data_IF_777025259501
#
_entry.id   IF_777025259501
#
_cell.length_a   1.000
_cell.length_b   1.000
_cell.length_c   1.000
_cell.angle_alpha   90.00
_cell.angle_beta   90.00
_cell.angle_gamma   90.00
#
_symmetry.space_group_name_H-M   'P 1'
#
loop_
_entity.id
_entity.type
_entity.pdbx_description
1 polymer ?
#
# COMPACT_ATOMS: atom_id res chain seq x y z
N UNK A 1 -22.67 -13.98 33.29
CA UNK A 1 -22.70 -14.87 33.03
C UNK A 1 -21.27 -15.22 32.74
N UNK A 2 -20.98 -16.11 33.39
CA UNK A 2 -19.48 -16.95 33.15
C UNK A 2 -19.41 -18.26 32.44
N UNK A 3 -18.55 -17.72 31.47
CA UNK A 3 -18.27 -18.67 30.04
C UNK A 3 -17.62 -19.57 30.70
N UNK A 4 -17.71 -21.16 30.54
CA UNK A 4 -16.80 -22.06 30.98
C UNK A 4 -15.16 -21.95 30.18
N UNK A 5 -14.82 -22.36 31.28
CA UNK A 5 -12.90 -22.54 30.93
C UNK A 5 -12.36 -22.27 29.98
N UNK A 6 -11.93 -21.58 29.15
CA UNK A 6 -11.13 -21.96 27.96
C UNK A 6 -9.96 -23.12 28.48
N UNK A 7 -9.70 -24.18 27.86
CA UNK A 7 -8.94 -24.58 28.19
C UNK A 7 -7.53 -25.09 27.34
N UNK A 8 -7.41 -24.44 26.33
CA UNK A 8 -6.21 -24.71 24.92
C UNK A 8 -6.46 -23.29 24.63
N UNK A 9 -5.12 -22.54 24.82
CA UNK A 9 -4.57 -20.84 24.70
C UNK A 9 -5.36 -20.58 23.50
N UNK A 10 -5.70 -18.85 23.90
CA UNK A 10 -6.71 -18.07 22.60
C UNK A 10 -5.14 -17.66 21.70
N UNK A 11 -5.81 -17.18 20.49
CA UNK A 11 -5.21 -16.62 19.58
C UNK A 11 -5.86 -15.68 18.98
N UNK A 12 -5.37 -14.47 18.81
CA UNK A 12 -6.03 -13.40 18.42
C UNK A 12 -5.62 -12.47 17.19
N UNK A 13 -6.03 -12.53 15.85
CA UNK A 13 -5.69 -11.83 14.62
C UNK A 13 -6.05 -10.40 14.30
N UNK A 14 -5.64 -9.43 14.38
CA UNK A 14 -5.76 -7.92 14.64
C UNK A 14 -5.01 -7.18 13.86
N UNK A 15 -5.48 -5.70 13.00
CA UNK A 15 -4.45 -4.88 12.91
C UNK A 15 -3.97 -3.83 14.08
N UNK A 16 -2.85 -4.21 13.34
CA UNK A 16 -1.87 -3.21 14.36
C UNK A 16 -2.16 -2.01 14.19
N UNK A 17 -2.48 -1.98 12.79
CA UNK A 17 -2.74 -0.18 12.49
C UNK A 17 -3.93 0.39 13.27
N UNK A 18 -5.01 -0.26 13.49
CA UNK A 18 -5.99 0.05 13.93
C UNK A 18 -6.26 0.50 15.51
N UNK A 19 -6.61 1.19 15.70
CA UNK A 19 -6.66 2.02 17.42
C UNK A 19 -7.36 1.18 18.32
N UNK A 20 -8.26 0.85 17.60
CA UNK A 20 -9.41 -0.11 18.12
C UNK A 20 -8.99 -1.33 18.43
N UNK A 21 -8.51 -2.19 17.16
CA UNK A 21 -8.02 -3.50 17.37
C UNK A 21 -6.99 -3.86 18.12
N UNK A 22 -6.02 -2.65 18.18
CA UNK A 22 -4.91 -2.88 18.92
C UNK A 22 -5.04 -2.82 21.10
N UNK A 23 -6.26 -2.20 21.34
CA UNK A 23 -6.65 -2.07 22.27
C UNK A 23 -7.93 -3.13 22.54
N UNK A 24 -8.11 -3.81 21.55
CA UNK A 24 -8.87 -4.86 21.75
C UNK A 24 -7.86 -6.18 21.99
N UNK A 25 -6.78 -6.17 21.36
CA UNK A 25 -5.48 -7.13 21.33
C UNK A 25 -5.18 -7.41 22.97
N UNK A 26 -4.75 -5.96 23.15
CA UNK A 26 -3.94 -5.71 24.30
C UNK A 26 -5.38 -6.39 25.70
N UNK A 27 -6.58 -6.10 25.43
CA UNK A 27 -7.55 -6.27 26.42
C UNK A 27 -7.90 -7.76 26.95
N UNK A 28 -7.67 -8.86 25.93
CA UNK A 28 -6.95 -10.04 25.83
C UNK A 28 -5.92 -10.23 26.44
N UNK A 29 -4.54 -9.64 26.56
CA UNK A 29 -3.01 -10.64 26.68
C UNK A 29 -3.50 -9.74 28.21
N UNK A 30 -3.97 -9.17 28.98
CA UNK A 30 -4.23 -8.98 29.99
C UNK A 30 -4.50 -10.27 30.73
N UNK A 31 -5.43 -10.68 30.30
CA UNK A 31 -6.04 -12.14 30.91
C UNK A 31 -5.47 -13.50 31.37
N UNK A 32 -4.07 -13.83 31.99
CA UNK A 32 -3.32 -14.83 32.46
C UNK A 32 -4.15 -16.31 32.73
N UNK A 33 -5.59 -16.11 32.82
CA UNK A 33 -6.24 -17.29 33.99
C UNK A 33 -6.73 -17.82 32.90
N UNK A 34 -6.73 -17.78 31.20
CA UNK A 34 -7.20 -18.23 29.89
C UNK A 34 -6.30 -19.61 29.06
N UNK A 35 -5.28 -19.62 30.02
CA UNK A 35 -3.65 -20.14 29.23
C UNK A 35 -2.74 -19.47 27.83
N UNK A 36 -1.87 -19.94 27.51
CA UNK A 36 -1.28 -18.90 26.59
C UNK A 36 -2.14 -18.32 25.50
N UNK A 37 -2.01 -16.64 25.50
CA UNK A 37 -2.34 -15.96 24.58
C UNK A 37 -0.81 -15.64 23.44
N UNK A 38 -1.66 -15.39 21.99
CA UNK A 38 -1.11 -15.26 20.98
C UNK A 38 -1.61 -13.76 20.69
N UNK A 39 -1.08 -12.73 19.86
CA UNK A 39 -0.96 -12.03 19.65
C UNK A 39 -0.69 -12.09 18.06
N UNK A 40 -1.44 -11.51 17.23
CA UNK A 40 -0.92 -11.97 15.70
C UNK A 40 -1.41 -10.66 14.91
N UNK A 41 -0.18 -9.82 14.55
CA UNK A 41 -0.51 -8.41 14.05
C UNK A 41 -0.58 -9.26 12.53
N UNK A 42 -2.05 -9.23 11.49
CA UNK A 42 -2.22 -9.42 10.67
C UNK A 42 -1.17 -8.42 9.44
N UNK A 43 -0.66 -7.25 9.89
CA UNK A 43 0.13 -6.18 8.96
C UNK A 43 1.74 -6.49 9.00
N UNK A 44 2.21 -7.57 9.81
CA UNK A 44 3.87 -8.25 10.07
C UNK A 44 3.37 -9.49 10.20
N UNK A 45 2.74 -10.61 10.32
CA UNK A 45 2.86 -11.46 10.18
C UNK A 45 1.55 -12.77 9.45
N UNK A 46 1.71 -11.67 8.22
CA UNK A 46 0.56 -12.67 6.93
C UNK A 46 1.19 -13.81 6.86
N UNK A 47 2.09 -14.38 7.10
CA UNK A 47 2.06 -16.22 6.83
C UNK A 47 1.92 -16.84 8.08
N UNK A 48 1.76 -16.38 8.96
CA UNK A 48 0.90 -16.73 9.94
C UNK A 48 -0.13 -17.85 9.63
N UNK A 49 0.43 -19.01 10.65
CA UNK A 49 -1.54 -19.98 9.76
C UNK A 49 -3.06 -19.41 10.22
N UNK A 50 -3.13 -18.25 10.73
CA UNK A 50 -4.95 -17.85 11.27
C UNK A 50 -4.76 -17.43 9.94
N UNK A 51 -3.96 -16.28 9.24
CA UNK A 51 -4.43 -15.53 8.30
C UNK A 51 -4.48 -16.31 6.93
N UNK A 52 -3.68 -17.15 6.88
CA UNK A 52 -3.87 -18.40 5.45
C UNK A 52 -5.25 -19.38 6.13
N UNK A 53 -5.65 -19.48 7.76
CA UNK A 53 -6.95 -20.37 7.25
C UNK A 53 -7.92 -18.80 7.26
N UNK A 54 -7.86 -18.03 8.00
CA UNK A 54 -8.68 -16.72 7.76
C UNK A 54 -9.18 -16.44 6.02
N UNK A 55 -8.35 -16.75 5.03
CA UNK A 55 -8.40 -16.48 3.89
C UNK A 55 -8.83 -17.96 3.09
N UNK A 56 -8.41 -18.79 3.67
CA UNK A 56 -8.82 -20.14 2.97
C UNK A 56 -10.69 -20.50 3.17
N UNK A 57 -10.63 -20.06 4.31
CA UNK A 57 -12.52 -19.58 4.80
C UNK A 57 -13.31 -18.50 4.56
N UNK A 58 -12.57 -17.59 3.35
CA UNK A 58 -12.96 -16.61 2.87
C UNK A 58 -13.83 -15.56 4.03
N UNK A 59 -12.75 -15.47 5.19
CA UNK A 59 -12.88 -14.24 6.19
C UNK A 59 -11.84 -13.36 5.77
N UNK A 60 -12.76 -12.06 5.21
CA UNK A 60 -11.37 -11.08 4.82
C UNK A 60 -11.43 -10.37 6.42
N UNK A 61 -9.93 -10.10 6.73
CA UNK A 61 -9.27 -9.52 7.41
C UNK A 61 -9.45 -8.15 7.77
N UNK A 62 -9.77 -7.25 6.62
CA UNK A 62 -10.22 -6.59 6.25
C UNK A 62 -11.27 -5.84 7.03
N UNK A 63 -12.35 -6.67 7.29
CA UNK A 63 -14.04 -6.65 7.83
C UNK A 63 -13.77 -7.14 9.02
N UNK A 64 -13.12 -7.71 9.58
CA UNK A 64 -13.22 -8.31 10.63
C UNK A 64 -11.79 -8.69 11.50
N UNK A 65 -11.93 -9.13 12.85
CA UNK A 65 -11.18 -9.56 13.70
C UNK A 65 -10.88 -10.94 13.60
N UNK A 66 -10.05 -11.87 13.96
CA UNK A 66 -10.67 -13.37 14.15
C UNK A 66 -10.27 -13.61 15.06
N UNK A 67 -10.67 -14.51 16.08
CA UNK A 67 -10.29 -15.26 17.44
C UNK A 67 -10.29 -16.66 17.19
N UNK A 68 -9.12 -17.73 17.72
CA UNK A 68 -9.01 -19.16 17.48
C UNK A 68 -8.89 -19.54 18.74
N UNK A 69 -9.99 -19.73 19.64
CA UNK A 69 -9.65 -20.39 20.78
C UNK A 69 -10.36 -21.95 21.02
N UNK A 70 -10.46 -23.03 21.64
CA UNK A 70 -10.79 -24.23 21.71
C UNK A 70 -10.64 -24.85 20.09
N UNK A 71 -9.85 -24.91 19.49
CA UNK A 71 -9.91 -25.20 18.17
C UNK A 71 -11.25 -24.70 17.36
N UNK A 72 -12.07 -23.66 17.92
CA UNK A 72 -12.99 -22.77 16.97
C UNK A 72 -12.64 -21.41 16.69
N UNK A 73 -12.83 -21.03 15.51
CA UNK A 73 -12.66 -19.89 15.04
C UNK A 73 -14.00 -18.96 15.08
N UNK A 74 -13.67 -17.66 15.54
CA UNK A 74 -14.67 -17.02 15.95
C UNK A 74 -14.36 -15.46 15.35
N UNK A 75 -15.28 -14.61 14.34
CA UNK A 75 -14.99 -13.78 13.10
C UNK A 75 -15.84 -13.13 13.60
N UNK A 76 -15.18 -11.38 13.23
CA UNK A 76 -16.01 -10.53 13.09
C UNK A 76 -16.89 -9.82 14.63
N UNK A 77 -18.47 -10.49 14.42
CA UNK A 77 -19.18 -10.48 15.47
C UNK A 77 -18.96 -11.39 16.40
N UNK A 78 -19.08 -12.43 15.87
CA UNK A 78 -18.92 -13.64 17.28
C UNK A 78 -17.61 -13.07 17.70
N UNK A 79 -16.23 -12.70 17.40
CA UNK A 79 -15.33 -12.43 17.97
C UNK A 79 -15.49 -11.30 18.81
N UNK A 80 -16.47 -10.47 18.66
CA UNK A 80 -16.81 -9.66 19.91
C UNK A 80 -17.56 -10.21 20.67
N UNK A 81 -18.55 -10.84 20.45
CA UNK A 81 -18.99 -11.52 21.57
C UNK A 81 -18.51 -12.44 22.59
N UNK A 82 -16.65 -12.74 21.87
CA UNK A 82 -15.91 -13.80 22.40
C UNK A 82 -15.52 -13.09 23.61
N UNK A 83 -14.72 -11.82 22.94
CA UNK A 83 -14.48 -10.59 24.01
C UNK A 83 -15.18 -10.07 24.41
N UNK A 84 -16.90 -10.15 24.58
CA UNK A 84 -17.24 -9.64 25.82
C UNK A 84 -17.45 -10.44 26.85
N UNK A 85 -17.53 -11.81 26.85
CA UNK A 85 -17.45 -13.09 27.93
C UNK A 85 -16.36 -13.18 28.49
N UNK A 86 -14.76 -13.36 27.73
CA UNK A 86 -13.62 -13.85 28.32
C UNK A 86 -12.82 -12.28 28.28
N UNK A 87 -13.10 -11.38 27.85
CA UNK A 87 -11.87 -10.43 27.72
C UNK A 87 -12.33 -9.46 29.33
N UNK A 88 -10.73 -9.01 29.21
CA UNK A 88 -10.47 -8.01 30.82
C UNK A 88 -12.18 -7.44 31.28
N UNK A 89 -13.04 -7.10 32.14
CA UNK A 89 -14.27 -6.24 32.80
C UNK A 89 -13.65 -5.32 32.68
N UNK A 90 -12.11 -4.47 33.40
CA UNK A 90 -11.51 -3.46 33.72
C UNK A 90 -11.65 -2.46 32.12
N UNK A 91 -11.54 -2.88 30.92
CA UNK A 91 -11.69 -2.10 29.79
C UNK A 91 -12.91 -1.51 29.34
N UNK A 92 -13.01 -0.13 28.91
CA UNK A 92 -13.85 0.66 28.16
C UNK A 92 -15.10 -0.52 26.89
N UNK A 93 -14.16 -0.77 25.95
CA UNK A 93 -14.73 -2.10 25.04
C UNK A 93 -15.22 -3.33 25.43
N UNK A 94 -14.21 -3.62 26.50
CA UNK A 94 -15.61 -5.04 27.30
C UNK A 94 -16.83 -4.20 27.83
N UNK A 95 -16.75 -3.60 28.34
CA UNK A 95 -18.07 -2.88 28.77
C UNK A 95 -18.97 -2.74 27.82
N UNK A 96 -18.47 -1.96 26.90
CA UNK A 96 -19.40 -1.79 25.70
C UNK A 96 -19.85 -3.15 24.75
N UNK A 97 -18.97 -4.11 25.01
CA UNK A 97 -19.65 -5.28 24.19
C UNK A 97 -20.81 -6.30 24.91
N UNK A 98 -20.55 -6.06 26.20
CA UNK A 98 -21.52 -6.62 27.58
C UNK A 98 -22.66 -5.87 27.46
N UNK A 99 -22.58 -4.50 26.85
CA UNK A 99 -24.29 -3.48 27.26
C UNK A 99 -24.83 -4.06 26.41
N UNK A 100 -24.09 -3.98 25.28
CA UNK A 100 -24.53 -4.29 23.45
C UNK A 100 -25.24 -6.14 23.11
N UNK A 101 -25.09 -6.50 24.18
CA UNK A 101 -25.26 -8.11 23.93
C UNK A 101 -26.47 -8.43 24.35
N UNK A 102 -27.41 -7.58 24.75
CA UNK A 102 -28.82 -7.91 25.57
C UNK A 102 -29.19 -8.23 23.99
N UNK A 103 -29.49 -8.57 23.30
CA UNK A 103 -30.12 -9.09 21.41
C UNK A 103 -29.22 -9.65 20.27
N UNK A 104 -29.66 -10.85 19.85
CA UNK A 104 -28.31 -11.05 18.41
C UNK A 104 -28.66 -9.80 17.63
N UNK A 105 -29.52 -8.86 17.16
CA UNK A 105 -29.93 -7.88 16.30
C UNK A 105 -29.08 -6.78 17.09
N UNK A 106 -28.84 -6.38 17.95
CA UNK A 106 -27.93 -5.38 19.08
C UNK A 106 -26.51 -5.54 18.52
N UNK A 107 -26.07 -7.01 18.42
CA UNK A 107 -24.78 -6.99 18.48
C UNK A 107 -24.27 -7.12 17.15
N UNK A 108 -24.97 -7.56 15.79
CA UNK A 108 -24.78 -7.19 14.80
C UNK A 108 -24.87 -5.71 14.43
N UNK A 109 -25.79 -5.05 14.79
CA UNK A 109 -25.59 -3.23 14.88
C UNK A 109 -24.47 -2.90 15.45
N UNK A 110 -24.01 -2.99 16.60
CA UNK A 110 -22.60 -2.98 17.40
C UNK A 110 -21.57 -2.94 16.40
N UNK A 111 -21.55 -4.27 15.65
CA UNK A 111 -20.62 -4.73 15.22
C UNK A 111 -19.85 -3.90 13.54
N UNK A 112 -21.41 -3.80 12.84
CA UNK A 112 -21.37 -2.71 11.92
C UNK A 112 -20.69 -1.47 12.43
N UNK A 113 -21.16 -0.86 13.76
CA UNK A 113 -20.70 0.21 14.41
C UNK A 113 -18.90 0.44 14.17
N UNK A 114 -19.12 -0.67 15.05
CA UNK A 114 -17.12 -0.97 15.15
C UNK A 114 -16.32 -1.03 13.88
N UNK A 115 -16.97 -1.75 13.17
CA UNK A 115 -16.30 -2.05 11.54
C UNK A 115 -16.10 -0.57 10.84
N UNK A 116 -17.22 0.47 11.26
CA UNK A 116 -17.76 1.43 10.75
C UNK A 116 -16.49 2.85 11.07
N UNK A 117 -16.25 2.19 12.22
CA UNK A 117 -14.82 3.49 13.48
C UNK A 117 -13.73 3.01 13.11
N UNK A 118 -13.47 1.30 12.81
CA UNK A 118 -12.23 1.24 12.14
C UNK A 118 -11.77 1.91 10.91
N UNK A 119 -13.03 1.63 10.01
CA UNK A 119 -13.08 1.97 8.39
C UNK A 119 -12.55 3.77 8.49
N UNK A 120 -13.15 4.81 9.42
CA UNK A 120 -12.48 5.97 10.06
C UNK A 120 -11.82 5.79 10.64
N UNK A 121 -11.08 5.22 11.32
CA UNK A 121 -9.93 5.64 12.05
C UNK A 121 -8.64 4.86 11.08
N UNK A 122 -8.59 4.42 10.41
CA UNK A 122 -7.70 3.70 9.35
C UNK A 122 -7.43 4.79 8.23
N UNK A 123 -8.79 5.32 7.80
CA UNK A 123 -9.00 6.30 7.00
C UNK A 123 -8.38 7.61 7.41
N UNK A 124 -8.64 8.42 8.95
CA UNK A 124 -7.60 9.11 8.88
C UNK A 124 -5.99 8.99 9.74
N UNK A 125 -5.81 7.87 9.66
CA UNK A 125 -4.31 7.38 9.75
C UNK A 125 -3.80 7.23 8.50
N UNK A 126 -4.46 7.29 7.80
CA UNK A 126 -3.71 7.11 6.33
C UNK A 126 -3.48 6.16 5.97
N UNK A 127 -4.03 4.74 6.33
CA UNK A 127 -3.32 3.39 6.07
C UNK A 127 -4.46 2.56 5.18
N UNK A 128 -3.46 1.97 4.43
CA UNK A 128 -4.05 1.20 3.84
C UNK A 128 -4.40 -0.09 3.85
N UNK A 129 -5.67 -0.98 3.43
CA UNK A 129 -5.52 -2.51 3.74
C UNK A 129 -4.90 -3.62 3.81
N UNK A 130 -5.29 -4.64 4.81
CA UNK A 130 -4.05 -5.92 4.89
C UNK A 130 -4.47 -6.52 3.39
N UNK A 131 -5.10 -6.32 2.83
CA UNK A 131 -4.92 -7.70 1.72
C UNK A 131 -4.90 -8.56 2.11
N UNK A 132 -4.92 -9.97 1.07
CA UNK A 132 -4.96 -10.92 1.03
C UNK A 132 -3.26 -12.15 1.63
N UNK A 133 -3.50 -12.67 2.40
CA UNK A 133 -2.23 -13.50 2.67
C UNK A 133 -1.93 -14.07 1.16
N UNK A 134 -2.07 -14.73 0.45
CA UNK A 134 -1.92 -14.82 -1.12
C UNK A 134 -1.51 -14.12 -1.89
N UNK A 135 -1.55 -13.06 -1.60
CA UNK A 135 -1.24 -11.63 -2.47
C UNK A 135 0.58 -11.59 -2.12
N UNK A 136 0.78 -11.93 -0.72
CA UNK A 136 2.15 -11.83 -0.28
C UNK A 136 3.22 -12.83 -1.26
N UNK A 137 2.86 -13.93 -1.92
CA UNK A 137 3.13 -14.97 -2.50
C UNK A 137 3.31 -14.31 -4.09
N UNK A 138 2.88 -13.44 -4.18
CA UNK A 138 2.94 -13.05 -5.79
C UNK A 138 3.55 -11.09 -6.39
N UNK A 139 4.38 -11.02 -6.92
CA UNK A 139 4.71 -9.16 -7.33
C UNK A 139 3.31 -8.61 -6.90
N UNK A 140 3.91 -7.17 -6.33
CA UNK A 140 2.25 -6.32 -6.88
C UNK A 140 1.89 -6.30 -8.05
N UNK A 141 2.62 -5.80 -9.13
CA UNK A 141 2.87 -6.02 -10.59
C UNK A 141 2.60 -6.95 -11.34
N UNK A 142 2.31 -8.45 -10.67
CA UNK A 142 1.63 -9.01 -11.45
C UNK A 142 0.30 -9.09 -11.69
N UNK A 143 -0.51 -8.53 -10.21
CA UNK A 143 -2.18 -8.06 -10.44
C UNK A 143 -1.98 -7.02 -11.30
N UNK A 144 -1.25 -5.97 -11.45
CA UNK A 144 -1.61 -4.80 -12.32
C UNK A 144 -1.59 -5.38 -13.67
N UNK A 145 -0.47 -6.32 -13.97
CA UNK A 145 -0.45 -6.43 -15.72
C UNK A 145 -1.56 -8.10 -16.09
N UNK A 146 -1.90 -8.59 -14.93
CA UNK A 146 -2.68 -9.37 -14.88
C UNK A 146 -2.42 -10.63 -16.11
N UNK A 147 -3.01 -10.98 -17.05
CA UNK A 147 -2.66 -11.92 -17.84
C UNK A 147 -1.49 -11.56 -18.38
N UNK A 148 -1.13 -10.13 -19.01
CA UNK A 148 -0.02 -10.13 -19.41
C UNK A 148 1.03 -10.14 -18.89
N UNK A 149 1.38 -10.47 -17.50
CA UNK A 149 2.07 -10.70 -16.92
C UNK A 149 3.27 -11.49 -17.43
N UNK A 150 2.84 -12.81 -17.38
CA UNK A 150 3.85 -14.00 -18.19
C UNK A 150 4.23 -13.83 -19.50
N UNK A 151 3.77 -12.87 -20.44
CA UNK A 151 3.96 -12.38 -21.32
C UNK A 151 5.38 -11.32 -21.18
N UNK A 152 5.44 -10.62 -20.49
CA UNK A 152 6.66 -9.43 -19.86
C UNK A 152 7.94 -10.63 -20.19
N UNK A 153 9.09 -9.27 -20.90
CA UNK A 153 10.47 -10.10 -21.07
C UNK A 153 11.17 -9.95 -19.34
N UNK A 154 11.65 -11.14 -18.76
CA UNK A 154 12.64 -11.07 -18.09
C UNK A 154 12.60 -9.91 -17.28
N UNK A 155 13.48 -9.10 -18.24
CA UNK A 155 13.86 -7.84 -17.37
C UNK A 155 12.86 -7.09 -16.52
N UNK A 156 12.37 -6.79 -17.63
CA UNK A 156 10.80 -6.14 -16.90
C UNK A 156 10.10 -6.76 -16.13
N UNK A 157 10.31 -7.85 -15.60
CA UNK A 157 9.34 -8.99 -14.33
C UNK A 157 10.60 -8.65 -13.32
N UNK A 158 11.93 -8.57 -13.67
CA UNK A 158 12.83 -8.04 -12.69
C UNK A 158 12.80 -6.73 -12.17
N UNK A 159 12.23 -5.97 -12.74
CA UNK A 159 12.34 -4.76 -12.72
C UNK A 159 10.71 -4.34 -11.36
N UNK A 160 9.79 -5.39 -11.66
CA UNK A 160 8.91 -5.33 -11.12
C UNK A 160 8.69 -6.55 -9.83
N UNK A 161 9.75 -6.56 -9.50
CA UNK A 161 10.26 -8.14 -8.06
C UNK A 161 9.43 -7.93 -6.49
N UNK A 162 9.08 -6.76 -6.23
CA UNK A 162 8.60 -6.91 -4.99
C UNK A 162 7.25 -7.23 -4.76
N UNK A 163 6.82 -8.12 -3.64
CA UNK A 163 5.94 -8.70 -3.13
C UNK A 163 5.31 -7.82 -1.93
N UNK A 164 3.54 -7.81 -1.78
CA UNK A 164 3.32 -6.84 -0.86
C UNK A 164 3.53 -7.26 0.22
N UNK A 165 3.16 -6.25 1.17
CA UNK A 165 4.20 -6.90 2.76
C UNK A 165 4.94 -7.44 3.10
N UNK A 166 6.41 -7.18 2.15
CA UNK A 166 7.75 -7.45 2.77
C UNK A 166 8.21 -6.87 2.59
N UNK A 167 9.81 -7.11 2.86
CA UNK A 167 10.86 -6.10 2.61
C UNK A 167 11.89 -6.14 1.19
N UNK A 168 11.03 -6.65 0.63
CA UNK A 168 11.34 -6.95 -0.24
C UNK A 168 12.54 -5.67 -1.20
N UNK A 169 13.60 -5.83 -1.60
CA UNK A 169 13.87 -4.15 -2.45
C UNK A 169 14.73 -5.18 -3.26
N UNK A 170 14.75 -3.99 -4.57
CA UNK A 170 15.67 -4.42 -5.68
C UNK A 170 16.21 -2.63 -6.23
N UNK A 171 17.39 -2.66 -6.31
CA UNK A 171 18.09 -0.96 -6.86
C UNK A 171 18.79 -1.49 -8.10
N UNK A 172 18.56 -0.57 -8.95
CA UNK A 172 18.67 -0.10 -10.16
C UNK A 172 19.35 1.63 -10.21
N UNK A 173 20.50 1.08 -11.71
CA UNK A 173 21.42 2.70 -11.83
C UNK A 173 21.44 3.25 -12.78
N UNK A 174 21.51 4.56 -13.02
CA UNK A 174 21.79 5.18 -14.61
C UNK A 174 21.39 6.34 -14.33
N UNK A 175 21.50 6.73 -15.94
CA UNK A 175 21.34 8.27 -16.07
C UNK A 175 20.36 8.81 -16.98
N UNK A 176 19.96 9.95 -16.45
CA UNK A 176 18.85 10.71 -16.87
C UNK A 176 19.40 11.60 -17.67
N UNK A 177 18.19 12.23 -18.50
CA UNK A 177 18.35 13.62 -19.08
C UNK A 177 17.40 14.56 -18.62
N UNK A 178 17.21 15.22 -17.96
CA UNK A 178 15.92 16.23 -17.59
C UNK A 178 15.55 17.49 -18.26
N UNK A 179 14.43 17.59 -19.09
CA UNK A 179 14.24 18.66 -19.72
C UNK A 179 12.89 19.17 -19.18
N UNK A 180 12.87 20.60 -18.50
CA UNK A 180 11.71 21.23 -18.13
C UNK A 180 11.54 22.66 -19.13
N UNK A 181 10.61 22.99 -19.29
CA UNK A 181 9.92 23.73 -20.23
C UNK A 181 8.55 24.67 -19.78
N UNK A 182 8.19 25.90 -20.47
CA UNK A 182 7.24 26.42 -20.60
C UNK A 182 7.02 26.70 -18.82
N UNK A 183 5.57 26.93 -18.33
CA UNK A 183 5.26 27.37 -17.09
C UNK A 183 5.77 26.31 -16.03
N UNK A 184 6.07 25.00 -16.35
CA UNK A 184 6.77 24.25 -15.49
C UNK A 184 8.28 24.85 -14.74
N UNK A 185 9.25 25.33 -15.04
CA UNK A 185 10.13 26.04 -15.02
C UNK A 185 10.08 27.16 -14.00
N UNK A 186 8.58 27.93 -14.16
CA UNK A 186 8.32 28.99 -13.14
C UNK A 186 7.95 28.76 -11.72
N UNK A 187 7.18 27.14 -11.71
CA UNK A 187 6.75 26.59 -11.09
C UNK A 187 8.03 25.53 -10.19
N UNK A 188 9.38 25.72 -10.28
CA UNK A 188 10.23 24.48 -10.27
C UNK A 188 10.54 25.25 -8.77
N UNK A 189 10.59 26.06 -8.27
CA UNK A 189 11.00 26.29 -6.99
C UNK A 189 9.95 26.09 -6.07
N UNK A 190 8.83 26.16 -6.29
CA UNK A 190 7.62 25.44 -5.53
C UNK A 190 7.37 23.88 -5.40
N UNK A 191 7.66 23.47 -6.50
CA UNK A 191 7.79 21.89 -6.58
C UNK A 191 9.14 21.17 -5.86
N UNK A 192 10.19 22.02 -6.23
CA UNK A 192 11.75 21.56 -5.62
C UNK A 192 11.35 21.40 -3.97
N UNK A 193 10.87 22.51 -3.57
CA UNK A 193 10.16 22.25 -1.57
C UNK A 193 9.29 21.55 -1.65
N UNK A 194 8.21 21.04 -2.46
CA UNK A 194 7.19 20.50 -1.91
C UNK A 194 7.88 18.90 -2.27
N UNK A 195 9.33 18.89 -2.80
CA UNK A 195 9.91 17.42 -2.95
C UNK A 195 9.09 16.92 -4.12
N UNK A 196 8.52 17.02 -5.37
CA UNK A 196 7.63 16.70 -6.37
C UNK A 196 9.15 16.76 -7.45
N UNK A 197 8.43 16.26 -8.58
CA UNK A 197 9.75 16.28 -9.94
C UNK A 197 10.93 17.08 -9.64
N UNK A 198 11.79 17.24 -9.95
CA UNK A 198 12.80 18.29 -10.24
C UNK A 198 13.13 18.75 -11.73
N UNK A 199 11.97 20.02 -11.61
CA UNK A 199 11.55 20.64 -12.64
C UNK A 199 13.29 21.76 -13.22
N UNK A 200 14.18 21.08 -13.92
CA UNK A 200 15.57 21.81 -14.40
C UNK A 200 16.05 21.20 -15.42
N UNK A 201 16.67 21.72 -16.22
CA UNK A 201 17.53 21.06 -17.11
C UNK A 201 18.74 20.81 -17.10
N UNK A 202 19.58 19.25 -17.32
CA UNK A 202 20.10 18.71 -17.21
C UNK A 202 20.19 17.58 -17.56
N UNK A 203 21.63 16.86 -18.19
CA UNK A 203 21.78 15.94 -19.37
C UNK A 203 22.69 15.04 -18.30
N UNK A 204 22.64 13.85 -18.49
CA UNK A 204 23.01 12.38 -17.83
C UNK A 204 23.59 12.53 -16.23
N UNK A 205 22.74 12.93 -15.93
CA UNK A 205 22.16 12.99 -14.04
C UNK A 205 22.57 12.02 -13.50
N UNK A 206 23.55 11.38 -13.06
CA UNK A 206 23.68 10.25 -12.24
C UNK A 206 22.09 10.00 -11.05
N UNK A 207 21.73 8.66 -11.26
CA UNK A 207 20.41 8.65 -10.54
C UNK A 207 20.23 6.61 -10.32
N UNK A 208 20.17 7.06 -9.06
CA UNK A 208 19.64 5.75 -8.66
C UNK A 208 18.11 5.20 -8.09
N UNK A 209 17.50 4.64 -8.17
CA UNK A 209 16.12 4.18 -7.46
C UNK A 209 16.47 2.73 -6.95
N UNK A 210 15.76 3.05 -5.69
CA UNK A 210 15.50 1.64 -4.97
C UNK A 210 13.82 0.88 -5.36
N UNK A 211 13.52 0.43 -5.72
CA UNK A 211 11.98 0.05 -5.32
C UNK A 211 12.41 -1.13 -4.11
N UNK A 212 10.62 -0.48 -3.30
CA UNK A 212 10.87 -1.19 -1.86
C UNK A 212 9.66 -1.43 -2.13
N UNK A 213 9.23 -2.70 -0.98
CA UNK A 213 8.14 -2.79 -0.68
C UNK A 213 8.19 -2.63 0.96
N UNK A 214 7.11 -2.47 1.39
CA UNK A 214 6.75 -1.93 2.72
C UNK A 214 5.72 -2.76 4.09
N UNK A 215 6.52 -3.38 4.71
CA UNK A 215 6.18 -4.73 5.43
C UNK A 215 4.34 -4.14 5.84
N UNK A 216 4.17 -2.96 6.06
CA UNK A 216 2.71 -2.67 6.56
C UNK A 216 2.12 -2.26 5.42
N UNK A 217 2.30 -2.70 4.11
CA UNK A 217 1.18 -2.03 2.95
C UNK A 217 1.15 -3.01 1.98
N UNK A 218 0.26 -2.45 0.74
CA UNK A 218 0.61 -3.41 -0.39
C UNK A 218 1.31 -2.14 -1.43
N UNK A 219 2.26 -1.35 -1.02
CA UNK A 219 2.63 -0.67 -1.62
C UNK A 219 4.00 -0.73 -2.21
N UNK A 220 3.92 -0.36 -3.41
CA UNK A 220 5.37 -0.25 -4.27
C UNK A 220 5.76 1.05 -4.18
N UNK A 221 7.24 0.77 -3.45
CA UNK A 221 7.88 2.25 -3.11
C UNK A 221 8.56 3.01 -3.70
N UNK A 222 9.06 3.72 -4.78
CA UNK A 222 9.68 4.54 -5.31
C UNK A 222 10.71 5.23 -4.33
N UNK A 223 12.32 5.04 -4.19
CA UNK A 223 13.20 5.78 -3.59
C UNK A 223 13.90 6.44 -4.87
N UNK A 224 14.12 7.60 -5.08
CA UNK A 224 15.24 7.96 -6.48
C UNK A 224 15.65 9.07 -6.01
N UNK A 225 17.07 8.51 -6.32
CA UNK A 225 17.87 9.77 -5.86
C UNK A 225 18.61 10.39 -6.69
N UNK A 226 18.54 11.62 -7.35
CA UNK A 226 19.29 12.61 -8.43
C UNK A 226 20.56 13.09 -7.58
N UNK A 227 21.41 12.74 -8.66
CA UNK A 227 22.23 13.24 -8.06
C UNK A 227 22.67 14.29 -8.87
N UNK A 228 22.70 15.49 -8.51
CA UNK A 228 23.00 16.64 -9.65
C UNK A 228 24.09 17.99 -8.65
N UNK A 229 24.95 18.25 -10.06
CA UNK A 229 26.24 19.34 -10.01
C UNK A 229 26.16 20.16 -7.81
N UNK A 230 24.82 20.58 -7.70
CA UNK A 230 24.24 21.88 -6.94
C UNK A 230 24.41 20.70 -5.41
N UNK A 231 24.08 19.26 -5.61
CA UNK A 231 23.65 18.38 -4.64
C UNK A 231 22.46 17.24 -4.72
N UNK A 232 22.64 16.50 -4.05
CA UNK A 232 21.47 15.09 -4.23
C UNK A 232 20.02 15.83 -3.93
N UNK A 233 19.04 15.46 -4.94
CA UNK A 233 17.52 15.14 -4.56
C UNK A 233 16.80 14.45 -4.81
N UNK A 234 16.28 13.83 -3.65
CA UNK A 234 15.62 13.05 -3.31
C UNK A 234 13.88 12.95 -3.09
N UNK A 235 13.46 12.13 -4.59
CA UNK A 235 11.90 11.79 -4.59
C UNK A 235 11.33 10.92 -4.05
N UNK A 236 10.53 10.54 -3.49
CA UNK A 236 10.08 9.40 -3.09
C UNK A 236 8.35 9.63 -3.16
N UNK A 237 7.88 8.32 -3.52
CA UNK A 237 6.43 8.32 -3.97
C UNK A 237 5.90 6.99 -3.35
N UNK A 238 5.08 6.53 -3.22
CA UNK A 238 4.20 5.13 -3.31
C UNK A 238 3.20 4.67 -3.96
N UNK A 239 3.59 3.55 -5.13
CA UNK A 239 2.64 3.50 -5.65
C UNK A 239 1.88 2.64 -5.02
N UNK A 240 0.08 2.50 -5.23
CA UNK A 240 -1.09 1.79 -4.99
C UNK A 240 -1.78 1.11 -5.80
N UNK A 241 -2.16 -0.04 -6.25
CA UNK A 241 -3.21 -1.18 -6.94
C UNK A 241 -4.60 -0.04 -6.50
N UNK A 242 -5.45 0.03 -7.47
CA UNK A 242 -6.52 0.35 -7.48
C UNK A 242 -7.66 -0.75 -8.04
N UNK A 243 -6.73 -1.83 -8.94
CA UNK A 243 -7.43 -3.14 -9.53
C UNK A 243 -7.33 -3.01 -11.08
N UNK A 244 -7.22 -4.28 -11.35
CA UNK A 244 -7.06 -3.72 -13.19
C UNK A 244 -5.41 -3.55 -12.90
N UNK A 245 -5.67 -2.71 -14.25
CA UNK A 245 -4.23 -1.59 -14.80
C UNK A 245 -3.87 -0.46 -13.71
N UNK A 246 -5.18 -0.21 -13.24
CA UNK A 246 -4.99 1.22 -12.36
C UNK A 246 -3.94 1.20 -11.37
N UNK A 247 -3.39 2.18 -11.34
CA UNK A 247 -2.69 2.56 -10.56
C UNK A 247 -2.42 4.48 -9.98
N UNK A 248 -2.06 4.32 -8.72
CA UNK A 248 -2.03 6.18 -8.11
C UNK A 248 -0.66 5.44 -7.72
N UNK A 249 -0.06 6.91 -8.32
CA UNK A 249 1.46 7.22 -7.42
C UNK A 249 0.97 7.98 -6.56
N UNK A 250 1.33 8.17 -5.19
CA UNK A 250 1.43 8.97 -4.35
C UNK A 250 2.81 9.52 -3.96
N UNK A 251 2.74 10.73 -3.95
CA UNK A 251 3.83 11.59 -3.72
C UNK A 251 3.73 12.36 -2.29
N UNK A 252 4.90 13.24 -2.18
CA UNK A 252 4.91 13.82 -0.57
C UNK A 252 3.49 15.14 -0.52
N UNK A 253 3.02 15.26 0.09
CA UNK A 253 1.82 16.26 0.93
C UNK A 253 0.77 15.50 0.62
N UNK A 254 0.38 14.27 -0.41
CA UNK A 254 -0.59 13.58 -0.60
C UNK A 254 -1.00 13.63 -2.40
N UNK A 255 -0.30 14.68 -2.65
CA UNK A 255 -0.50 14.70 -4.30
C UNK A 255 -0.24 13.43 -5.43
N UNK A 256 -1.28 13.28 -5.99
CA UNK A 256 -0.99 11.83 -6.22
C UNK A 256 -1.10 12.17 -7.87
N UNK A 257 -0.65 11.42 -8.95
CA UNK A 257 -1.26 10.46 -10.35
C UNK A 257 -1.98 9.48 -10.36
N UNK A 258 -2.83 9.43 -11.55
CA UNK A 258 -3.45 8.16 -11.28
C UNK A 258 -3.30 7.53 -13.05
N UNK A 259 -2.45 6.14 -13.41
CA UNK A 259 -2.29 5.97 -14.41
C UNK A 259 -3.41 4.43 -14.75
N UNK A 260 -3.02 4.53 -15.86
CA UNK A 260 -3.09 2.98 -15.96
C UNK A 260 -2.00 2.37 -17.05
N UNK A 261 -1.81 1.22 -16.53
CA UNK A 261 -0.42 0.38 -16.81
C UNK A 261 -1.05 -0.75 -18.24
N UNK A 262 -0.56 -1.01 -19.19
CA UNK A 262 -0.56 -1.57 -20.22
C UNK A 262 0.81 -2.10 -20.59
N UNK A 263 0.66 -3.30 -21.11
CA UNK A 263 1.59 -4.18 -22.28
C UNK A 263 1.66 -3.71 -23.67
N UNK A 264 2.32 -2.81 -24.32
CA UNK A 264 1.46 -2.92 -25.53
C UNK A 264 2.47 -2.61 -26.36
N UNK A 265 3.18 -2.98 -26.92
CA UNK A 265 3.80 -3.02 -28.86
C UNK A 265 5.47 -2.98 -28.47
N UNK A 266 5.68 -4.03 -27.42
CA UNK A 266 7.26 -4.32 -26.70
C UNK A 266 8.01 -3.49 -26.13
N UNK A 267 6.75 -2.52 -24.66
CA UNK A 267 6.68 -1.54 -23.83
C UNK A 267 5.85 -2.23 -22.79
N UNK A 268 6.04 -1.04 -21.50
CA UNK A 268 4.88 -0.56 -20.77
C UNK A 268 4.71 0.63 -20.59
N UNK A 269 3.28 0.66 -21.01
CA UNK A 269 2.74 2.33 -20.98
C UNK A 269 2.26 2.68 -19.84
N UNK A 270 1.95 3.84 -19.33
CA UNK A 270 1.58 4.57 -18.01
C UNK A 270 0.92 5.64 -18.45
N UNK A 271 -0.52 5.48 -18.68
CA UNK A 271 -1.60 6.31 -19.37
C UNK A 271 -1.90 6.91 -18.37
N UNK A 272 -1.98 8.70 -18.55
CA UNK A 272 -2.58 9.46 -17.75
C UNK A 272 -4.15 9.29 -17.40
N UNK A 273 -4.57 9.61 -16.28
CA UNK A 273 -6.05 9.35 -15.67
C UNK A 273 -6.26 10.85 -14.75
N UNK A 274 -5.66 10.79 -14.44
CA UNK A 274 -5.69 12.60 -13.90
C UNK A 274 -4.90 12.91 -12.59
N UNK A 275 -4.51 13.73 -12.42
CA UNK A 275 -4.04 14.12 -10.79
C UNK A 275 -5.29 14.34 -9.72
N UNK A 276 -4.82 14.41 -8.38
CA UNK A 276 -5.55 14.78 -7.56
C UNK A 276 -4.45 15.08 -6.18
N UNK A 277 -5.56 15.22 -4.59
CA UNK A 277 -4.76 14.67 -3.85
C UNK A 277 -5.16 13.42 -2.65
N UNK A 278 -4.77 12.62 -2.12
CA UNK A 278 -4.98 11.85 -1.14
C UNK A 278 -5.04 13.11 0.14
N UNK A 279 -6.83 12.93 0.45
CA UNK A 279 -7.13 13.52 1.97
C UNK A 279 -7.49 12.70 2.41
N UNK A 280 -6.81 11.67 3.99
CA UNK A 280 -7.36 10.63 5.11
C UNK A 280 -7.62 9.72 4.04
N UNK A 281 -6.56 9.38 3.03
CA UNK A 281 -7.19 8.00 2.36
C UNK A 281 -9.32 7.83 0.95
N UNK A 282 -8.45 8.72 1.36
CA UNK A 282 -9.62 9.23 -0.10
C UNK A 282 -8.88 9.96 -1.35
N UNK A 283 -9.07 9.25 -2.72
CA UNK A 283 -7.91 9.72 -3.39
C UNK A 283 -9.24 11.11 -4.22
N UNK A 284 -9.35 11.92 -4.19
CA UNK A 284 -9.69 13.39 -4.67
C UNK A 284 -9.37 13.88 -5.95
N UNK A 285 -10.24 13.65 -7.12
CA UNK A 285 -9.41 13.94 -8.39
C UNK A 285 -9.25 15.39 -8.90
N UNK A 286 -8.67 16.07 -9.33
CA UNK A 286 -8.35 17.85 -9.29
C UNK A 286 -8.17 17.78 -10.44
N UNK A 287 -8.90 18.83 -11.54
CA UNK A 287 -8.66 19.49 -12.65
C UNK A 287 -7.52 19.68 -13.00
N UNK A 288 -6.27 19.33 -12.41
CA UNK A 288 -4.64 19.95 -12.13
C UNK A 288 -4.24 19.28 -13.73
N UNK A 289 -4.92 18.14 -14.86
CA UNK A 289 -4.68 18.06 -16.22
C UNK A 289 -4.39 19.22 -17.37
N UNK A 290 -5.63 20.65 -16.87
CA UNK A 290 -5.59 21.53 -17.31
C UNK A 290 -4.60 22.48 -17.26
N UNK A 291 -3.39 22.37 -15.97
CA UNK A 291 -2.54 23.56 -15.59
C UNK A 291 -0.76 22.61 -15.82
N UNK A 292 -1.21 21.65 -15.36
CA UNK A 292 0.18 20.98 -15.55
C UNK A 292 0.25 20.18 -16.80
N UNK A 293 -0.90 19.69 -17.35
CA UNK A 293 -0.95 18.78 -18.62
C UNK A 293 -1.08 17.83 -18.48
N UNK A 294 -0.93 16.25 -19.76
CA UNK A 294 -0.91 14.74 -19.19
C UNK A 294 -0.03 14.33 -18.96
N UNK A 295 0.85 13.37 -17.86
CA UNK A 295 1.75 12.73 -17.58
C UNK A 295 1.35 10.90 -18.00
N UNK A 296 2.91 10.86 -19.36
CA UNK A 296 2.65 10.23 -19.98
C UNK A 296 4.19 8.99 -19.46
N UNK A 297 4.47 7.44 -19.31
CA UNK A 297 5.36 6.91 -19.38
C UNK A 297 5.32 5.96 -20.13
N UNK A 298 6.49 5.62 -20.27
CA UNK A 298 6.96 4.15 -20.78
C UNK A 298 8.45 3.61 -20.50
N UNK A 299 7.71 2.68 -20.73
CA UNK A 299 9.80 1.46 -19.70
C UNK A 299 9.85 0.26 -21.12
N UNK A 300 10.88 0.37 -21.51
CA UNK A 300 11.31 -0.21 -23.03
C UNK A 300 12.28 -1.40 -22.59
N UNK A 301 12.11 -2.54 -22.48
CA UNK A 301 13.56 -3.24 -22.27
C UNK A 301 14.51 -3.41 -23.46
N UNK A 302 15.50 -3.38 -23.21
CA UNK A 302 16.78 -3.28 -23.75
C UNK A 302 18.00 -4.27 -24.12
N UNK A 303 17.74 -5.23 -23.00
CA UNK A 303 18.58 -6.49 -22.91
C UNK A 303 18.40 -7.09 -21.79
N UNK A 304 18.89 -8.16 -21.26
CA UNK A 304 18.85 -9.19 -20.36
C UNK A 304 18.47 -7.88 -18.16
N UNK A 305 19.71 -7.25 -18.84
CA UNK A 305 19.85 -6.42 -17.36
C UNK A 305 19.89 -4.72 -17.05
N UNK A 306 19.36 -4.54 -18.31
CA UNK A 306 18.65 -3.36 -18.27
C UNK A 306 17.73 -2.47 -19.44
N UNK A 307 16.76 -1.67 -19.26
CA UNK A 307 15.62 -0.98 -19.27
C UNK A 307 15.63 0.63 -20.14
N UNK A 308 14.96 0.99 -20.52
CA UNK A 308 15.12 2.13 -20.79
C UNK A 308 13.25 2.75 -20.25
N UNK A 309 13.54 3.88 -19.58
CA UNK A 309 12.43 4.75 -19.19
C UNK A 309 12.33 6.17 -19.70
N UNK A 310 11.47 6.05 -19.75
CA UNK A 310 11.02 7.96 -20.44
C UNK A 310 9.63 7.80 -19.37
N UNK A 311 10.11 9.34 -19.71
CA UNK A 311 8.19 10.03 -18.90
C UNK A 311 8.39 11.40 -19.29
N UNK A 312 6.97 11.90 -19.93
CA UNK A 312 7.04 12.74 -20.34
C UNK A 312 5.31 13.97 -19.83
N UNK A 313 5.74 15.09 -19.60
CA UNK A 313 4.15 15.91 -19.55
C UNK A 313 4.16 16.45 -20.66
N UNK A 314 3.04 16.56 -21.19
CA UNK A 314 2.35 17.41 -22.74
C UNK A 314 1.08 18.23 -22.22
N UNK A 315 1.31 19.45 -22.03
CA UNK A 315 0.40 20.30 -21.73
C UNK A 315 0.00 21.04 -23.01
N UNK A 316 -1.59 21.00 -23.03
CA UNK A 316 -2.29 21.43 -24.21
C UNK A 316 -1.98 23.05 -25.15
N UNK A 317 -1.45 23.62 -24.23
CA UNK A 317 -1.10 25.25 -24.56
C UNK A 317 0.32 25.47 -24.93
N UNK A 318 0.99 24.66 -24.36
CA UNK A 318 2.88 24.68 -24.85
C UNK A 318 3.26 23.23 -25.42
N UNK A 319 2.46 22.36 -25.58
CA UNK A 319 3.22 21.26 -26.12
C UNK A 319 3.91 20.55 -24.72
N UNK A 320 5.19 19.99 -25.16
CA UNK A 320 5.77 18.93 -23.82
C UNK A 320 6.80 19.59 -23.09
N UNK A 321 6.41 20.11 -22.08
CA UNK A 321 6.43 21.04 -20.63
C UNK A 321 7.59 20.40 -20.17
N UNK A 322 7.52 18.88 -19.62
CA UNK A 322 8.29 18.45 -19.06
C UNK A 322 8.52 16.72 -19.55
N UNK A 323 9.75 16.43 -19.62
CA UNK A 323 10.32 15.22 -19.90
C UNK A 323 11.78 14.73 -18.87
N UNK A 324 12.00 13.60 -18.82
CA UNK A 324 12.94 13.04 -18.54
C UNK A 324 13.19 11.45 -19.12
N UNK A 325 14.20 10.81 -19.66
CA UNK A 325 14.93 9.94 -20.30
C UNK A 325 15.88 9.58 -19.98
N UNK A 326 16.19 8.12 -19.92
CA UNK A 326 17.41 7.29 -19.40
C UNK A 326 17.19 5.97 -19.24
N UNK A 327 18.50 5.23 -19.49
CA UNK A 327 18.33 3.73 -19.15
C UNK A 327 19.22 3.50 -17.78
N UNK A 328 18.21 2.42 -17.45
CA UNK A 328 18.82 1.68 -15.77
C UNK A 328 19.55 0.74 -16.06
N UNK A 329 20.28 -0.23 -15.58
CA UNK A 329 20.37 -1.27 -15.16
C UNK A 329 20.47 -1.60 -13.61
N UNK A 330 20.52 -2.94 -13.54
CA UNK A 330 20.19 -3.69 -12.35
C UNK A 330 21.53 -3.32 -11.90
N UNK A 331 21.74 -3.63 -10.23
CA UNK A 331 23.03 -3.34 -9.42
C UNK A 331 22.82 -4.67 -9.06
N UNK A 332 23.78 -5.52 -8.88
CA UNK A 332 23.79 -7.00 -8.53
C UNK A 332 24.34 -6.76 -6.84
N UNK A 333 23.77 -7.34 -5.58
CA UNK A 333 23.67 -7.09 -4.21
C UNK A 333 25.52 -7.93 -4.03
N UNK A 334 26.32 -7.25 -4.11
CA UNK A 334 27.27 -8.00 -3.69
C UNK A 334 27.25 -9.02 -2.65
#
# INVERSE_FOLDING_TARGET
>A
MNGEPISAGVSVVYDGACPLCRSVAQAMALRTEHGTLALVDARTMQAHRLCRTAEEQGLDLDKGMLIEADGRLYYGAEATLFLARYGDPGQVLTKLARLLHRSRKASEMAYAILRGARKALLFLRDVDGLGKPSDASRPIFASVFGDDWERLPPVIRRHYPNRPFSDDATRVEGALDVVSAGPVRLLAPLLSALGQIPARNDHGVPVSVTFRSDPGSAAFVFDRRFRFDDGDYHFRSRMLHLGGGEVVEVMRYGFFWRCRYAWRNGKVILAHRCYGIRLFGCHVPLPLGLLLGRNEAEEVPVDTDSFEMMTQITHPLWGRVYEYRGRFSFVEDG
#
